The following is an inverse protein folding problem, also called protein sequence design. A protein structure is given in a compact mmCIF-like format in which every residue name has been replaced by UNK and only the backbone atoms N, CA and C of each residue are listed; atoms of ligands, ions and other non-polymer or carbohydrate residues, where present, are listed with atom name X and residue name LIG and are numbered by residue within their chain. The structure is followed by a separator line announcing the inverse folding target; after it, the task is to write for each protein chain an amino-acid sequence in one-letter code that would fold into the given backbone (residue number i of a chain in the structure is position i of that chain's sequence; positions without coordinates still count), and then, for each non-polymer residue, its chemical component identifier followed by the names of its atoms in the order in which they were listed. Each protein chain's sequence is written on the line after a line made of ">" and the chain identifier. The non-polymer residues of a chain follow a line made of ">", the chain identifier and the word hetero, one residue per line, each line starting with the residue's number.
data_IF_666130539561
#
_entry.id   IF_666130539561
#
_cell.length_a   1.000
_cell.length_b   1.000
_cell.length_c   1.000
_cell.angle_alpha   90.00
_cell.angle_beta   90.00
_cell.angle_gamma   90.00
#
_symmetry.space_group_name_H-M   'P 1'
#
loop_
_entity.id
_entity.type
_entity.pdbx_description
1 polymer ?
#
# COMPACT_ATOMS: atom_id res chain seq x y z
N UNK A 1 9.18 -11.53 -41.99
CA UNK A 1 10.44 -10.67 -41.62
C UNK A 1 10.13 -10.91 -40.30
N UNK A 2 11.43 -11.27 -39.53
CA UNK A 2 11.58 -10.81 -37.55
C UNK A 2 12.46 -9.93 -38.02
N UNK A 3 12.22 -8.84 -37.37
CA UNK A 3 12.97 -7.30 -37.48
C UNK A 3 14.54 -8.19 -37.12
N UNK A 4 15.72 -7.43 -37.15
CA UNK A 4 16.88 -7.02 -37.24
C UNK A 4 16.94 -6.92 -35.36
N UNK A 5 18.04 -7.64 -35.37
CA UNK A 5 18.24 -8.21 -33.73
C UNK A 5 18.47 -6.59 -32.98
N UNK A 6 18.75 -5.22 -33.78
CA UNK A 6 19.20 -4.28 -33.09
C UNK A 6 17.64 -3.44 -32.99
N UNK A 7 16.94 -3.44 -33.63
CA UNK A 7 15.25 -2.92 -33.31
C UNK A 7 14.64 -3.45 -32.61
N UNK A 8 14.89 -4.88 -32.41
CA UNK A 8 14.09 -5.49 -31.11
C UNK A 8 15.12 -5.24 -29.64
N UNK A 9 16.11 -4.83 -29.83
CA UNK A 9 16.60 -4.66 -28.36
C UNK A 9 16.30 -3.15 -28.24
N UNK A 10 16.34 -2.02 -29.68
CA UNK A 10 15.60 -0.52 -29.02
C UNK A 10 14.52 -0.73 -28.63
N UNK A 11 13.36 -1.46 -29.36
CA UNK A 11 12.52 -1.41 -29.01
C UNK A 11 12.23 -2.27 -27.70
N UNK A 12 12.42 -3.40 -26.99
CA UNK A 12 12.76 -3.81 -25.83
C UNK A 12 13.10 -2.85 -25.02
N UNK A 13 14.46 -1.76 -25.05
CA UNK A 13 14.65 -0.96 -24.03
C UNK A 13 13.76 0.26 -24.07
N UNK A 14 12.78 0.39 -24.83
CA UNK A 14 11.92 1.23 -24.56
C UNK A 14 10.95 1.13 -24.38
N UNK A 15 10.47 -0.13 -24.28
CA UNK A 15 9.25 -0.74 -23.46
C UNK A 15 9.58 -0.79 -21.89
N UNK A 16 10.89 -1.26 -21.52
CA UNK A 16 11.87 -1.40 -20.20
C UNK A 16 11.72 0.30 -19.81
N UNK A 17 11.59 1.08 -20.31
CA UNK A 17 11.86 2.59 -19.84
C UNK A 17 10.77 3.16 -19.93
N UNK A 18 9.54 2.86 -20.17
CA UNK A 18 8.32 3.59 -20.14
C UNK A 18 7.63 2.97 -18.80
N UNK A 19 7.56 2.31 -18.13
CA UNK A 19 6.99 2.43 -17.01
C UNK A 19 7.91 3.25 -15.59
N UNK A 20 9.15 3.32 -15.87
CA UNK A 20 9.58 4.66 -15.35
C UNK A 20 9.37 5.96 -15.83
N UNK A 21 9.30 6.04 -17.01
CA UNK A 21 8.93 7.52 -17.48
C UNK A 21 7.80 8.42 -17.05
N UNK A 22 6.53 7.34 -17.18
CA UNK A 22 5.16 7.40 -16.23
C UNK A 22 5.48 7.77 -15.21
N UNK A 23 5.88 7.22 -14.17
CA UNK A 23 6.54 7.44 -12.73
C UNK A 23 7.07 8.71 -12.65
N UNK A 24 7.84 8.94 -13.19
CA UNK A 24 8.18 10.35 -13.38
C UNK A 24 7.36 11.33 -13.62
N UNK A 25 6.78 11.23 -14.55
CA UNK A 25 5.16 11.96 -14.97
C UNK A 25 4.66 12.12 -13.99
N UNK A 26 4.34 10.99 -13.43
CA UNK A 26 3.33 11.03 -12.31
C UNK A 26 4.02 11.96 -10.96
N UNK A 27 5.33 11.62 -10.75
CA UNK A 27 5.94 12.65 -9.32
C UNK A 27 6.02 13.97 -9.65
N UNK A 28 6.49 14.57 -10.95
CA UNK A 28 6.16 15.83 -11.27
C UNK A 28 4.79 15.98 -11.27
N UNK A 29 3.91 15.73 -11.55
CA UNK A 29 2.24 15.94 -11.08
C UNK A 29 1.86 16.13 -10.29
N UNK A 30 2.48 15.57 -9.26
CA UNK A 30 2.63 15.19 -7.63
C UNK A 30 2.81 16.33 -6.98
N UNK A 31 4.29 16.58 -7.20
CA UNK A 31 5.03 17.69 -6.61
C UNK A 31 4.00 18.71 -7.30
N UNK A 32 3.98 19.04 -8.40
CA UNK A 32 3.15 20.42 -9.04
C UNK A 32 2.03 20.68 -8.16
N UNK A 33 1.08 19.31 -7.80
CA UNK A 33 0.29 19.92 -6.96
C UNK A 33 -0.14 20.03 -5.41
N UNK A 34 1.25 20.39 -5.16
CA UNK A 34 2.12 20.25 -3.54
C UNK A 34 1.91 19.36 -2.70
N UNK A 35 1.64 18.61 -2.68
CA UNK A 35 0.95 16.82 -2.29
C UNK A 35 -0.47 17.14 -2.09
N UNK A 36 -1.08 18.01 -2.54
CA UNK A 36 -2.65 18.35 -1.65
C UNK A 36 -3.35 16.63 -2.62
N UNK A 37 -3.01 16.36 -3.66
CA UNK A 37 -3.72 15.98 -4.25
C UNK A 37 -3.59 14.23 -3.83
N UNK A 38 -4.40 12.92 -4.11
CA UNK A 38 -3.86 12.75 -3.52
C UNK A 38 -2.83 11.43 -4.34
N UNK A 39 -2.35 10.69 -3.80
CA UNK A 39 -1.21 9.59 -5.07
C UNK A 39 -1.82 8.86 -5.78
N UNK A 40 -2.61 8.18 -5.26
CA UNK A 40 -3.71 7.04 -6.22
C UNK A 40 -4.01 8.05 -7.26
N UNK A 41 -4.94 9.11 -7.10
CA UNK A 41 -5.38 9.84 -7.87
C UNK A 41 -4.27 10.87 -9.21
N UNK A 42 -3.38 11.07 -8.67
CA UNK A 42 -2.27 11.50 -9.66
C UNK A 42 -2.49 9.99 -10.73
N UNK A 43 -1.86 8.97 -9.76
CA UNK A 43 -1.37 7.73 -10.43
C UNK A 43 -2.16 6.83 -11.34
N UNK A 44 -4.38 6.94 -11.08
CA UNK A 44 -5.23 7.04 -11.77
C UNK A 44 -4.73 7.71 -13.68
N UNK A 45 -4.83 9.00 -13.30
CA UNK A 45 -4.75 9.78 -14.16
C UNK A 45 -3.65 9.75 -15.36
N UNK A 46 -2.65 9.37 -14.50
CA UNK A 46 -1.38 8.71 -16.20
C UNK A 46 -1.87 7.77 -16.16
N UNK A 47 -2.00 6.81 -15.55
CA UNK A 47 -2.53 5.78 -15.98
C UNK A 47 -3.53 5.66 -17.38
N UNK A 48 -4.68 6.44 -16.99
CA UNK A 48 -5.39 6.87 -18.06
C UNK A 48 -5.00 6.91 -19.50
N UNK A 49 -3.83 7.64 -19.75
CA UNK A 49 -3.04 8.05 -21.20
C UNK A 49 -2.32 7.16 -21.54
N UNK A 50 -2.35 5.92 -20.91
CA UNK A 50 -1.83 4.90 -21.32
C UNK A 50 -2.04 3.75 -21.47
N UNK A 51 -3.11 3.64 -22.76
CA UNK A 51 -3.65 2.34 -23.25
C UNK A 51 -3.02 1.08 -23.26
N UNK A 52 -1.53 1.68 -23.55
CA UNK A 52 -1.06 0.44 -24.43
C UNK A 52 -0.39 -0.59 -23.40
N UNK A 53 0.02 0.39 -21.99
CA UNK A 53 0.40 -0.93 -21.04
C UNK A 53 -0.06 -2.11 -20.34
N UNK A 54 0.53 -3.13 -20.78
CA UNK A 54 0.38 -4.43 -20.26
C UNK A 54 -0.33 -4.17 -18.33
N UNK A 55 -0.78 -4.81 -18.06
CA UNK A 55 -1.23 -5.18 -16.52
C UNK A 55 0.35 -5.26 -15.54
N UNK A 56 1.26 -5.81 -15.81
CA UNK A 56 3.15 -5.59 -15.82
C UNK A 56 3.57 -4.71 -15.40
N UNK A 57 3.21 -3.55 -16.81
CA UNK A 57 4.18 -2.41 -16.97
C UNK A 57 2.88 -1.27 -15.78
N UNK A 58 1.88 -1.42 -15.56
CA UNK A 58 1.02 -0.32 -14.50
C UNK A 58 1.09 -0.95 -13.60
N UNK A 59 1.69 -1.99 -13.02
CA UNK A 59 1.99 -2.29 -11.81
C UNK A 59 3.50 -1.86 -11.20
N UNK A 60 4.34 -2.39 -12.39
CA UNK A 60 5.67 -1.55 -12.01
C UNK A 60 5.63 0.16 -12.61
N UNK A 61 5.05 1.13 -13.33
CA UNK A 61 4.85 2.18 -12.92
C UNK A 61 4.02 2.44 -11.40
N UNK A 62 3.51 1.88 -11.10
CA UNK A 62 2.63 2.05 -9.58
C UNK A 62 3.80 1.89 -8.31
N UNK A 63 4.51 0.74 -8.66
CA UNK A 63 5.27 0.35 -6.99
C UNK A 63 6.29 0.99 -7.59
N UNK A 64 6.55 2.29 -8.63
CA UNK A 64 7.96 2.87 -8.75
C UNK A 64 7.39 4.26 -8.10
N UNK A 65 5.96 4.74 -8.78
CA UNK A 65 5.85 6.16 -8.33
C UNK A 65 5.42 5.92 -7.00
N UNK A 66 4.39 4.88 -6.45
CA UNK A 66 3.79 5.24 -5.19
C UNK A 66 5.43 5.00 -4.18
N UNK A 67 5.37 4.02 -4.23
CA UNK A 67 7.33 3.72 -3.64
C UNK A 67 8.28 4.64 -3.02
N UNK A 68 8.31 5.44 -4.24
CA UNK A 68 8.84 7.17 -4.14
C UNK A 68 8.02 8.04 -3.36
N UNK A 69 6.54 8.26 -4.02
CA UNK A 69 5.36 9.45 -2.96
C UNK A 69 5.41 9.09 -1.55
N UNK A 70 5.82 8.01 -0.81
CA UNK A 70 5.71 7.57 0.38
C UNK A 70 6.81 7.40 0.99
N UNK A 71 7.93 7.83 0.31
CA UNK A 71 9.17 8.30 1.03
C UNK A 71 9.89 9.41 0.56
N UNK A 72 8.99 10.62 -0.34
CA UNK A 72 9.88 11.29 -0.42
C UNK A 72 10.55 11.75 0.33
N UNK A 73 10.24 12.72 1.74
CA UNK A 73 11.02 12.88 2.41
C UNK A 73 12.57 11.99 2.64
N UNK A 74 12.67 11.03 2.52
CA UNK A 74 13.85 10.27 3.00
C UNK A 74 14.41 10.23 1.39
N UNK A 75 13.92 10.71 0.22
CA UNK A 75 14.97 10.17 -0.98
C UNK A 75 15.02 12.04 -1.18
N UNK A 76 14.39 13.06 -0.99
CA UNK A 76 14.92 14.14 -0.94
C UNK A 76 15.88 14.42 0.28
N UNK A 77 16.02 14.19 0.96
CA UNK A 77 17.54 13.93 2.07
C UNK A 77 18.44 13.09 1.38
N UNK A 78 18.53 11.91 0.69
CA UNK A 78 19.25 11.26 -0.21
C UNK A 78 19.96 12.00 -1.12
N UNK A 79 18.83 13.00 -2.02
CA UNK A 79 18.99 13.87 -3.22
C UNK A 79 19.91 14.38 -3.02
N UNK A 80 19.87 15.61 -1.61
CA UNK A 80 20.80 16.15 -0.71
C UNK A 80 22.27 16.02 -0.66
N UNK A 81 22.57 14.72 -0.31
CA UNK A 81 23.40 14.34 0.58
C UNK A 81 24.10 13.49 -0.87
N UNK A 82 23.77 13.50 -1.88
CA UNK A 82 24.78 12.50 -3.34
C UNK A 82 24.93 14.32 -4.14
N UNK A 83 24.00 15.55 -3.71
CA UNK A 83 24.36 16.31 -4.48
C UNK A 83 23.40 15.84 -5.91
N UNK A 84 22.20 14.90 -5.89
CA UNK A 84 21.49 14.61 -7.00
C UNK A 84 20.26 15.55 -7.78
N UNK A 85 20.32 16.95 -6.71
CA UNK A 85 19.40 17.93 -6.80
C UNK A 85 19.99 19.28 -6.72
N UNK A 86 20.44 19.94 -8.15
CA UNK A 86 21.19 21.18 -7.80
C UNK A 86 19.84 22.43 -7.65
N UNK A 87 20.53 23.54 -7.79
CA UNK A 87 19.57 24.75 -7.26
C UNK A 87 18.97 25.16 -8.45
N UNK A 88 19.03 24.46 -9.57
CA UNK A 88 18.72 25.15 -11.25
C UNK A 88 17.69 23.91 -11.63
N UNK A 89 17.70 22.95 -10.94
CA UNK A 89 17.17 21.39 -11.32
C UNK A 89 15.67 21.56 -11.91
N UNK A 90 15.19 21.64 -12.88
CA UNK A 90 13.83 21.85 -13.09
C UNK A 90 12.94 20.71 -12.34
N UNK A 91 11.46 20.40 -12.71
CA UNK A 91 10.77 19.48 -11.89
C UNK A 91 10.98 17.76 -12.38
N UNK A 92 11.12 18.15 -13.93
CA UNK A 92 11.62 17.05 -14.33
C UNK A 92 13.21 15.86 -13.90
N UNK A 93 14.08 17.32 -13.57
CA UNK A 93 15.38 16.81 -13.04
C UNK A 93 15.12 16.28 -11.88
N UNK A 94 14.48 16.67 -11.10
CA UNK A 94 14.12 16.54 -9.59
C UNK A 94 13.53 15.20 -9.47
N UNK A 95 12.49 15.03 -10.29
CA UNK A 95 11.68 13.64 -10.22
C UNK A 95 12.72 12.81 -10.76
N UNK A 96 13.48 12.75 -11.70
CA UNK A 96 14.22 11.75 -11.98
C UNK A 96 15.21 11.62 -10.64
N UNK A 97 16.05 12.70 -10.08
CA UNK A 97 17.15 12.62 -8.85
C UNK A 97 15.91 11.71 -7.82
N UNK A 98 15.29 11.65 -7.62
CA UNK A 98 14.34 11.14 -6.51
C UNK A 98 13.72 9.42 -6.88
N UNK A 99 13.74 9.49 -7.81
CA UNK A 99 13.94 8.10 -8.46
C UNK A 99 15.08 7.13 -8.20
N UNK A 100 16.07 8.02 -8.60
CA UNK A 100 17.12 7.62 -8.61
C UNK A 100 17.51 7.35 -7.12
N UNK A 101 17.07 8.09 -6.40
CA UNK A 101 17.76 7.72 -5.22
C UNK A 101 16.59 6.87 -4.33
N UNK A 102 15.41 6.34 -4.74
CA UNK A 102 15.11 5.38 -4.66
C UNK A 102 15.76 4.08 -4.92
N UNK A 103 15.93 3.71 -6.34
CA UNK A 103 16.75 2.76 -6.96
C UNK A 103 18.44 2.44 -6.49
N UNK A 104 19.00 3.65 -5.87
CA UNK A 104 20.12 3.64 -5.06
C UNK A 104 20.35 3.75 -3.49
N UNK A 105 19.00 3.34 -3.12
CA UNK A 105 19.41 3.20 -1.76
C UNK A 105 19.58 2.24 -0.89
N UNK A 106 21.03 2.38 -0.44
CA UNK A 106 21.26 1.58 0.15
C UNK A 106 21.60 1.62 1.38
N UNK A 107 21.37 2.28 2.03
CA UNK A 107 20.56 2.41 3.83
C UNK A 107 22.73 3.45 4.36
N UNK A 108 23.20 3.68 3.31
CA UNK A 108 25.14 3.89 4.01
C UNK A 108 24.70 6.00 3.50
N UNK A 109 24.22 6.43 4.34
CA UNK A 109 23.87 7.95 4.80
C UNK A 109 23.74 8.42 6.22
N UNK A 110 24.63 9.88 5.99
CA UNK A 110 24.19 10.55 7.44
C UNK A 110 22.93 10.62 7.96
N UNK A 111 22.36 10.92 9.10
CA UNK A 111 21.18 10.93 9.11
C UNK A 111 21.09 12.38 10.31
N UNK A 112 19.80 12.95 10.24
CA UNK A 112 19.82 14.13 11.62
C UNK A 112 20.18 14.05 12.77
N UNK A 113 20.65 14.78 13.20
CA UNK A 113 20.92 14.52 14.77
C UNK A 113 19.50 14.61 15.40
N UNK A 114 18.96 15.53 15.05
CA UNK A 114 17.86 15.84 15.76
C UNK A 114 16.64 14.46 15.13
N UNK A 115 16.31 13.76 16.43
CA UNK A 115 15.40 12.55 16.79
C UNK A 115 14.63 13.09 15.59
N UNK A 116 13.26 13.60 15.57
CA UNK A 116 12.21 14.38 15.07
C UNK A 116 12.42 14.18 12.91
N UNK A 117 13.59 14.69 12.87
CA UNK A 117 14.08 15.02 11.57
C UNK A 117 14.80 13.52 11.14
N UNK A 118 15.51 12.84 11.88
CA UNK A 118 15.89 12.00 12.04
C UNK A 118 14.58 10.65 11.45
N UNK A 119 13.67 10.40 12.43
CA UNK A 119 12.70 9.67 11.91
C UNK A 119 11.98 10.16 10.53
N UNK A 120 11.80 10.91 10.47
CA UNK A 120 11.36 11.90 9.21
C UNK A 120 12.24 11.36 7.44
N UNK A 121 13.49 11.61 8.27
CA UNK A 121 14.51 11.45 6.89
C UNK A 121 14.73 9.66 6.56
N UNK A 122 14.29 8.83 7.71
CA UNK A 122 14.65 7.77 7.58
C UNK A 122 13.77 6.78 7.52
N UNK A 123 12.60 7.38 7.64
CA UNK A 123 11.41 6.59 7.66
C UNK A 123 10.90 6.84 5.89
N UNK A 124 10.85 8.19 5.62
CA UNK A 124 9.95 9.29 4.89
C UNK A 124 8.92 9.86 5.55
N UNK A 125 8.49 9.35 6.27
CA UNK A 125 7.31 10.54 6.98
C UNK A 125 7.32 11.96 6.92
N UNK A 126 6.29 12.47 6.86
CA UNK A 126 6.22 14.28 7.28
C UNK A 126 7.35 14.39 8.23
N UNK A 127 7.74 15.52 8.87
CA UNK A 127 8.30 15.84 10.22
C UNK A 127 7.07 15.94 11.03
N UNK A 128 6.16 16.66 10.63
CA UNK A 128 5.13 17.47 12.06
C UNK A 128 4.40 16.09 12.08
N UNK A 129 4.40 14.95 11.56
CA UNK A 129 3.91 13.45 11.73
C UNK A 129 4.70 12.74 13.02
N UNK A 130 5.77 12.71 12.31
CA UNK A 130 7.22 11.76 13.26
C UNK A 130 7.41 12.69 14.61
N UNK A 131 7.20 13.92 15.05
CA UNK A 131 7.47 15.13 15.90
C UNK A 131 6.09 14.66 17.15
N UNK A 132 4.43 14.27 16.59
CA UNK A 132 3.40 13.94 16.94
C UNK A 132 3.93 12.33 17.56
N UNK A 133 3.85 11.44 16.46
CA UNK A 133 4.23 10.22 16.98
C UNK A 133 5.43 9.51 18.49
N UNK A 134 6.30 10.20 17.94
CA UNK A 134 7.64 10.52 19.38
C UNK A 134 6.48 11.11 20.68
N UNK A 135 6.45 12.06 20.74
CA UNK A 135 5.21 12.66 21.66
C UNK A 135 4.79 11.78 22.25
N UNK A 136 3.89 11.21 20.95
CA UNK A 136 2.36 10.50 21.49
C UNK A 136 2.64 9.12 22.12
N UNK A 137 3.58 8.32 21.50
CA UNK A 137 3.66 6.84 21.40
C UNK A 137 5.10 6.30 22.24
N UNK A 138 5.96 7.64 22.51
CA UNK A 138 7.59 7.44 22.68
C UNK A 138 8.40 6.57 21.64
N UNK A 139 9.58 6.07 21.61
CA UNK A 139 10.61 6.79 20.50
C UNK A 139 10.05 5.03 19.79
N UNK A 140 10.66 4.21 20.37
CA UNK A 140 10.33 2.81 20.19
C UNK A 140 9.40 2.40 18.88
N UNK A 141 7.93 2.70 19.59
CA UNK A 141 6.37 2.85 18.63
C UNK A 141 6.51 3.51 17.62
N UNK A 142 7.01 5.10 17.64
CA UNK A 142 7.00 5.75 16.61
C UNK A 142 8.02 5.34 15.93
N UNK A 143 9.00 4.61 16.13
CA UNK A 143 10.04 4.18 14.48
C UNK A 143 9.52 3.27 13.83
N UNK A 144 7.97 2.04 14.63
CA UNK A 144 7.80 1.32 14.52
C UNK A 144 6.23 1.70 13.47
N UNK A 145 5.61 2.56 13.98
CA UNK A 145 4.67 3.21 13.01
C UNK A 145 5.00 4.01 12.18
N UNK A 146 6.15 4.43 12.28
CA UNK A 146 6.76 5.63 11.06
C UNK A 146 7.19 4.06 10.12
N UNK A 147 8.16 3.08 10.11
CA UNK A 147 8.09 2.36 9.19
C UNK A 147 7.10 1.38 8.64
N UNK A 148 5.88 1.25 9.23
CA UNK A 148 5.13 0.58 8.91
C UNK A 148 4.13 1.53 7.46
N UNK A 149 3.82 2.70 8.39
CA UNK A 149 3.10 3.64 7.99
C UNK A 149 3.86 4.21 6.22
N UNK A 150 5.07 4.01 5.93
CA UNK A 150 5.48 4.45 5.09
C UNK A 150 5.90 3.09 4.05
N UNK A 151 5.46 1.80 4.37
CA UNK A 151 5.61 0.92 3.47
C UNK A 151 4.48 0.39 2.84
N UNK A 152 4.50 -0.21 1.77
CA UNK A 152 3.54 -1.27 0.90
C UNK A 152 2.68 -1.84 2.16
N UNK A 153 1.21 -1.47 2.13
CA UNK A 153 0.29 -2.56 3.24
C UNK A 153 0.38 -3.69 2.85
N UNK A 154 0.31 -4.91 3.89
CA UNK A 154 0.02 -6.07 3.36
C UNK A 154 -1.47 -5.79 2.78
N UNK A 155 -1.62 -7.29 2.08
CA UNK A 155 -3.06 -7.60 1.68
C UNK A 155 -3.76 -8.66 2.83
N UNK A 156 -4.46 -8.22 3.10
CA UNK A 156 -5.65 -8.94 4.00
C UNK A 156 -6.70 -9.67 3.53
N UNK A 157 -7.39 -10.36 3.54
CA UNK A 157 -8.83 -11.19 3.36
C UNK A 157 -9.34 -11.06 4.44
N UNK A 158 -10.53 -10.98 4.57
CA UNK A 158 -12.01 -11.16 5.06
C UNK A 158 -12.39 -12.45 4.88
N UNK A 159 -12.16 -13.84 5.09
CA UNK A 159 -12.95 -15.01 4.94
C UNK A 159 -14.79 -14.91 5.48
N UNK A 160 -15.64 -14.73 4.56
CA UNK A 160 -17.04 -15.40 4.54
C UNK A 160 -17.14 -16.26 5.82
N UNK A 161 -18.05 -15.64 6.99
CA UNK A 161 -18.04 -16.09 8.14
C UNK A 161 -18.64 -17.91 7.90
N UNK A 162 -19.50 -17.77 7.15
CA UNK A 162 -19.87 -19.20 6.98
C UNK A 162 -18.84 -20.56 6.03
N UNK A 163 -17.71 -19.51 5.76
CA UNK A 163 -16.44 -20.71 5.21
C UNK A 163 -15.61 -20.94 6.11
N UNK A 164 -14.73 -22.23 5.85
CA UNK A 164 -13.60 -22.70 6.51
C UNK A 164 -12.61 -21.97 5.90
N UNK A 165 -11.99 -21.27 7.07
CA UNK A 165 -10.65 -20.16 6.95
C UNK A 165 -9.77 -21.45 6.57
N UNK A 166 -9.70 -22.69 7.04
CA UNK A 166 -8.76 -23.59 6.43
C UNK A 166 -8.62 -24.43 5.00
N UNK A 167 -10.12 -24.23 4.91
CA UNK A 167 -10.41 -24.73 3.52
C UNK A 167 -10.20 -23.35 2.48
N UNK A 168 -10.42 -22.10 2.92
CA UNK A 168 -9.29 -21.29 2.03
C UNK A 168 -7.75 -20.87 1.75
N UNK A 169 -7.55 -21.30 2.86
CA UNK A 169 -5.89 -21.63 2.78
C UNK A 169 -5.61 -22.38 2.31
N UNK A 170 -6.08 -24.07 2.79
CA UNK A 170 -5.39 -24.86 1.45
C UNK A 170 -5.81 -24.51 0.08
N UNK A 171 -6.90 -24.25 -0.51
CA UNK A 171 -6.99 -23.41 -1.58
C UNK A 171 -6.05 -22.69 -2.20
N UNK A 172 -5.95 -21.74 -1.09
CA UNK A 172 -4.92 -20.41 -1.78
C UNK A 172 -3.41 -21.52 -1.85
N UNK A 173 -2.93 -22.18 -0.53
CA UNK A 173 -1.67 -22.74 -0.57
C UNK A 173 -1.53 -23.76 -2.50
N UNK A 174 -2.63 -24.91 -2.33
CA UNK A 174 -2.65 -25.42 -3.88
C UNK A 174 -2.25 -24.07 -4.71
N UNK A 175 -2.49 -22.96 -5.33
CA UNK A 175 -2.72 -21.92 -6.18
C UNK A 175 -0.93 -21.03 -5.72
N UNK A 176 -0.34 -21.62 -4.90
CA UNK A 176 1.05 -21.26 -4.86
C UNK A 176 0.90 -19.71 -3.61
N UNK A 177 0.33 -19.50 -2.88
CA UNK A 177 -0.02 -18.24 -2.21
C UNK A 177 -0.14 -18.92 -0.76
N UNK A 178 0.78 -17.93 -0.12
CA UNK A 178 1.28 -18.24 1.16
C UNK A 178 0.74 -17.60 1.69
N UNK A 179 0.10 -17.86 3.05
CA UNK A 179 -1.33 -17.07 4.10
C UNK A 179 -0.57 -17.22 5.30
N UNK A 180 -0.74 -16.23 5.89
CA UNK A 180 -0.87 -15.92 7.29
C UNK A 180 -1.81 -15.12 8.62
N UNK A 181 -2.00 -16.02 9.24
CA UNK A 181 -3.22 -15.59 10.18
C UNK A 181 -2.55 -14.40 11.21
N UNK A 182 -2.94 -13.25 11.14
CA UNK A 182 -2.89 -12.14 12.04
C UNK A 182 -2.79 -12.78 13.62
N UNK A 183 -1.88 -12.04 14.93
CA UNK A 183 -2.18 -12.72 16.08
C UNK A 183 -3.36 -12.11 16.03
N UNK A 184 -3.70 -13.57 17.36
CA UNK A 184 -4.99 -13.21 17.92
C UNK A 184 -5.52 -11.86 18.80
N UNK A 185 -3.97 -11.61 19.49
CA UNK A 185 -4.95 -9.85 20.02
C UNK A 185 -5.10 -9.07 18.92
N UNK A 186 -5.32 -9.00 17.93
CA UNK A 186 -5.62 -8.00 16.77
C UNK A 186 -7.02 -8.44 16.60
N UNK A 187 -7.88 -9.35 17.01
CA UNK A 187 -9.26 -9.48 16.86
C UNK A 187 -9.96 -9.52 15.25
N UNK A 188 -9.32 -10.40 14.86
CA UNK A 188 -9.75 -10.45 13.68
C UNK A 188 -9.33 -11.73 12.92
N UNK A 189 -10.38 -12.91 13.96
CA UNK A 189 -10.17 -14.16 13.42
C UNK A 189 -10.91 -14.69 12.29
N UNK A 190 -10.98 -13.82 11.05
CA UNK A 190 -11.64 -14.24 9.94
C UNK A 190 -10.46 -13.35 8.79
N UNK A 191 -9.13 -12.69 9.21
CA UNK A 191 -8.16 -12.74 8.49
C UNK A 191 -7.67 -13.34 8.13
N UNK A 192 -7.43 -13.69 6.70
CA UNK A 192 -6.05 -14.36 6.38
C UNK A 192 -5.05 -13.22 5.59
N UNK A 193 -3.60 -12.69 5.79
CA UNK A 193 -2.56 -11.97 5.34
C UNK A 193 -1.93 -12.87 4.28
N UNK A 194 -2.10 -12.36 3.03
CA UNK A 194 -0.77 -13.07 1.74
C UNK A 194 0.60 -12.27 2.35
N UNK A 195 1.06 -13.54 2.10
CA UNK A 195 2.76 -13.26 2.72
C UNK A 195 3.38 -12.80 1.57
N UNK A 196 3.29 -13.46 0.53
CA UNK A 196 3.65 -12.37 -1.01
C UNK A 196 3.22 -11.17 -1.78
N UNK A 197 2.46 -10.72 -0.81
CA UNK A 197 1.76 -9.07 -1.31
C UNK A 197 0.42 -9.95 -2.40
N UNK A 198 0.58 -8.82 -3.51
CA UNK A 198 -0.29 -9.09 -4.30
C UNK A 198 -0.06 -10.27 -5.46
N UNK A 199 -0.96 -11.46 -5.34
CA UNK A 199 -0.59 -12.41 -6.51
C UNK A 199 -0.71 -11.86 -7.99
N UNK A 200 0.16 -12.79 -8.92
CA UNK A 200 -0.12 -12.66 -10.30
C UNK A 200 -1.81 -12.51 -10.25
N UNK A 201 -1.72 -11.76 -11.33
CA UNK A 201 -3.40 -11.40 -11.66
C UNK A 201 -4.45 -11.09 -10.68
N UNK A 202 -3.70 -10.52 -9.40
CA UNK A 202 -4.36 -9.74 -8.39
C UNK A 202 -5.55 -10.48 -6.99
N UNK A 203 -6.03 -10.19 -7.26
CA UNK A 203 -6.80 -11.21 -5.82
C UNK A 203 -8.61 -11.36 -6.66
N UNK A 204 -8.85 -10.51 -7.37
CA UNK A 204 -9.43 -11.85 -8.37
C UNK A 204 -9.41 -12.80 -9.28
N UNK A 205 -7.83 -13.34 -9.05
CA UNK A 205 -7.98 -14.57 -9.69
C UNK A 205 -7.68 -15.93 -8.72
N UNK A 206 -7.36 -15.30 -7.59
CA UNK A 206 -7.31 -16.28 -6.44
C UNK A 206 -8.88 -17.15 -6.39
N UNK A 207 -8.24 -18.92 -6.29
CA UNK A 207 -9.88 -19.98 -5.82
C UNK A 207 -10.43 -19.09 -4.79
N UNK A 208 -11.84 -19.10 -4.85
CA UNK A 208 -12.56 -18.27 -3.87
C UNK A 208 -13.34 -17.18 -3.96
N UNK A 209 -12.60 -16.75 -4.71
CA UNK A 209 -13.07 -15.20 -5.23
C UNK A 209 -14.26 -15.15 -5.92
N UNK A 210 -14.97 -15.68 -7.06
CA UNK A 210 -15.96 -15.87 -7.63
C UNK A 210 -16.88 -16.17 -6.57
N UNK A 211 -16.39 -17.39 -6.14
CA UNK A 211 -17.90 -17.76 -4.95
C UNK A 211 -17.88 -16.77 -3.90
N UNK A 212 -17.30 -15.79 -3.66
CA UNK A 212 -17.22 -14.79 -2.53
C UNK A 212 -16.86 -15.16 -1.55
N UNK A 213 -16.36 -16.41 -1.37
CA UNK A 213 -15.53 -17.17 -0.23
C UNK A 213 -14.65 -16.24 0.96
N UNK A 214 -14.39 -15.17 -0.10
CA UNK A 214 -13.53 -14.29 0.97
C UNK A 214 -14.06 -12.59 -0.15
N UNK A 215 -13.27 -11.57 0.65
CA UNK A 215 -13.00 -10.47 0.40
C UNK A 215 -11.75 -9.72 0.66
N UNK A 216 -11.24 -8.34 0.06
CA UNK A 216 -10.33 -7.83 0.29
C UNK A 216 -10.13 -6.76 1.61
N UNK A 217 -10.35 -6.98 2.92
CA UNK A 217 -10.35 -6.12 3.99
C UNK A 217 -9.57 -6.13 4.75
N UNK A 218 -8.82 -5.16 4.95
CA UNK A 218 -7.68 -5.27 6.58
C UNK A 218 -8.21 -5.76 7.62
N UNK A 219 -7.16 -5.93 8.38
CA UNK A 219 -7.23 -7.05 9.43
C UNK A 219 -8.03 -5.57 10.85
N UNK A 220 -7.79 -4.41 10.82
CA UNK A 220 -8.31 -3.66 11.79
C UNK A 220 -9.92 -3.55 11.77
N UNK A 221 -10.08 -3.30 10.09
CA UNK A 221 -11.46 -3.04 10.18
C UNK A 221 -12.33 -4.51 10.35
N UNK A 222 -11.91 -5.55 10.36
CA UNK A 222 -12.02 -6.48 10.78
C UNK A 222 -12.29 -6.63 12.30
N UNK A 223 -11.25 -5.90 13.16
CA UNK A 223 -11.30 -6.01 14.74
C UNK A 223 -12.30 -4.65 14.96
N UNK A 224 -12.58 -3.82 14.13
CA UNK A 224 -13.56 -2.81 14.50
C UNK A 224 -15.30 -3.84 14.47
N UNK A 225 -15.02 -4.24 13.39
CA UNK A 225 -16.67 -4.96 13.27
C UNK A 225 -16.67 -6.08 14.45
N UNK A 226 -15.49 -7.16 14.88
CA UNK A 226 -16.02 -7.70 16.18
C UNK A 226 -15.97 -6.76 17.28
N UNK A 227 -15.61 -6.02 17.93
CA UNK A 227 -15.03 -5.12 18.60
C UNK A 227 -17.03 -4.79 18.97
N UNK A 228 -17.73 -4.30 17.84
CA UNK A 228 -19.06 -4.22 18.25
C UNK A 228 -20.38 -5.09 18.82
N UNK A 229 -19.55 -6.04 18.44
CA UNK A 229 -20.59 -7.51 19.32
C UNK A 229 -19.92 -7.94 20.36
N UNK A 230 -18.11 -7.75 20.76
CA UNK A 230 -17.86 -8.20 21.93
C UNK A 230 -18.19 -7.58 23.37
N UNK A 231 -19.10 -6.59 23.13
CA UNK A 231 -18.87 -5.62 24.13
C UNK A 231 -20.67 -6.18 25.22
N UNK A 232 -20.68 -6.55 26.18
CA UNK A 232 -21.70 -6.65 27.71
C UNK A 232 -22.38 -5.10 27.85
N UNK A 233 -22.12 -4.44 27.11
CA UNK A 233 -22.40 -3.07 27.33
C UNK A 233 -23.82 -2.51 26.56
N UNK A 234 -25.10 -2.98 26.99
CA UNK A 234 -25.97 -2.10 26.11
C UNK A 234 -25.84 -2.04 24.88
N UNK A 235 -25.00 -1.47 24.15
CA UNK A 235 -25.88 -1.72 22.83
C UNK A 235 -25.28 -2.68 21.57
N UNK A 236 -24.43 -4.10 22.18
CA UNK A 236 -24.00 -5.22 21.64
C UNK A 236 -25.57 -5.94 20.89
N UNK A 237 -25.31 -6.36 19.98
CA UNK A 237 -26.54 -7.07 19.58
C UNK A 237 -27.27 -8.29 19.95
N UNK A 238 -26.92 -8.50 21.35
CA UNK A 238 -27.56 -9.76 21.90
C UNK A 238 -28.78 -9.83 22.11
N UNK A 239 -29.78 -8.94 21.09
CA UNK A 239 -31.07 -9.36 20.78
C UNK A 239 -31.45 -7.73 19.35
N UNK A 240 -31.45 -8.76 18.27
CA UNK A 240 -32.44 -7.85 17.23
C UNK A 240 -31.97 -6.16 17.04
N UNK A 241 -31.28 -5.29 17.53
CA UNK A 241 -30.64 -4.01 16.82
C UNK A 241 -29.89 -4.01 15.97
N UNK A 242 -29.93 -2.96 15.20
CA UNK A 242 -29.70 -2.51 13.61
C UNK A 242 -28.53 -2.02 13.87
N UNK A 243 -27.32 -2.14 13.35
CA UNK A 243 -26.08 -1.65 13.02
C UNK A 243 -26.02 -0.20 12.06
N UNK A 244 -25.79 1.08 12.44
CA UNK A 244 -25.26 2.20 10.96
C UNK A 244 -23.80 2.29 11.07
N UNK A 245 -23.60 1.94 9.98
CA UNK A 245 -21.90 2.45 9.37
C UNK A 245 -21.87 3.75 9.07
N UNK A 246 -21.38 4.13 9.82
CA UNK A 246 -21.60 5.85 9.52
C UNK A 246 -19.73 5.92 8.68
N UNK A 247 -19.88 6.60 7.52
CA UNK A 247 -18.58 6.45 6.31
C UNK A 247 -18.59 5.56 5.94
N UNK A 248 -19.09 4.52 5.39
CA UNK A 248 -19.42 3.21 4.96
C UNK A 248 -18.59 3.09 4.04
N UNK A 249 -18.17 3.99 2.90
CA UNK A 249 -17.19 4.34 1.78
C UNK A 249 -17.44 2.97 0.88
N UNK A 250 -16.34 2.22 0.33
CA UNK A 250 -16.73 1.19 -0.48
C UNK A 250 -17.53 -0.18 0.40
N UNK A 251 -17.86 0.11 1.25
CA UNK A 251 -18.53 -1.04 2.35
C UNK A 251 -18.38 -2.16 2.45
N UNK A 252 -16.98 -2.26 2.98
CA UNK A 252 -16.57 -3.13 3.42
C UNK A 252 -16.84 -3.95 5.34
N UNK A 253 -16.86 -2.71 5.93
CA UNK A 253 -17.21 -3.01 7.11
C UNK A 253 -18.95 -3.24 7.22
N UNK A 254 -19.38 -2.19 6.37
CA UNK A 254 -20.93 -2.44 6.34
C UNK A 254 -21.00 -4.07 5.96
N UNK A 255 -20.53 -4.52 5.46
CA UNK A 255 -21.29 -6.12 4.58
C UNK A 255 -20.38 -7.33 5.66
N UNK A 256 -19.51 -6.97 6.63
CA UNK A 256 -18.68 -7.47 7.94
C UNK A 256 -19.99 -7.56 8.92
N UNK A 257 -20.48 -6.44 8.70
CA UNK A 257 -21.44 -6.33 10.44
C UNK A 257 -22.59 -7.15 9.89
N UNK A 258 -23.20 -6.85 8.60
CA UNK A 258 -24.56 -7.57 8.13
C UNK A 258 -24.21 -9.28 8.18
N UNK A 259 -23.29 -9.65 7.85
CA UNK A 259 -23.03 -10.51 8.14
C UNK A 259 -22.77 -11.60 9.26
N UNK A 260 -22.18 -10.93 10.40
CA UNK A 260 -21.58 -10.90 11.56
C UNK A 260 -23.21 -10.85 12.37
N UNK A 261 -24.17 -9.61 12.20
CA UNK A 261 -25.57 -9.76 12.63
C UNK A 261 -26.48 -10.70 12.55
N UNK A 262 -26.32 -12.12 10.88
CA UNK A 262 -26.93 -13.08 10.65
C UNK A 262 -26.60 -14.54 11.89
N UNK A 263 -25.45 -14.45 12.34
CA UNK A 263 -24.90 -15.40 13.20
C UNK A 263 -25.45 -15.17 14.86
N UNK A 264 -26.20 -14.32 15.12
CA UNK A 264 -26.77 -14.06 16.37
C UNK A 264 -28.34 -14.46 16.22
#
# INVERSE_FOLDING_TARGET
>A
MRPPLLVALLLASARALAPAALAREALVAYRASEEIVAADKVLARALRGESSFTDAERRVAADVFLGTATRLRRYEWICAQRGLCGAASDATAVAAALLRARDEDDGAYTWPADADERLSATSGAPLWLCARWRRDLGEAVAAAVADQSTRRGPVTLRVRDDVSIGAVEEALAAAGVVTERPPAGVGAPRALTLVGGRPRGGVWALPGWSEGEFEVQDAGSQAIVEACFDGGGGGGGRGGGGALDMCAGNGGKSLALAARGKEL
#
